data_IF_030481664001
#
_entry.id   IF_030481664001
#
_cell.length_a   1.000
_cell.length_b   1.000
_cell.length_c   1.000
_cell.angle_alpha   90.00
_cell.angle_beta   90.00
_cell.angle_gamma   90.00
#
_symmetry.space_group_name_H-M   'P 1'
#
loop_
_entity.id
_entity.type
_entity.pdbx_description
1 polymer ?
#
# COMPACT_ATOMS: atom_id res chain seq x y z
N UNK A 1 16.88 7.34 1.04
CA UNK A 1 16.46 7.29 -0.50
C UNK A 1 17.02 7.77 -1.19
N UNK A 2 17.75 8.00 -2.35
CA UNK A 2 18.14 8.50 -3.57
C UNK A 2 17.13 8.49 -4.46
N UNK A 3 16.95 9.44 -4.88
CA UNK A 3 16.36 9.31 -6.43
C UNK A 3 17.04 9.75 -7.34
N UNK A 4 17.44 8.89 -9.25
CA UNK A 4 18.28 9.60 -10.08
C UNK A 4 17.61 11.09 -10.42
N UNK A 5 16.90 11.46 -10.01
CA UNK A 5 16.61 13.09 -10.99
C UNK A 5 14.77 13.39 -10.32
N UNK A 6 14.45 14.59 -9.65
CA UNK A 6 13.44 14.69 -9.60
C UNK A 6 12.37 14.54 -10.37
N UNK A 7 12.53 14.24 -11.43
CA UNK A 7 11.48 13.48 -12.58
C UNK A 7 11.13 11.89 -12.34
N UNK A 8 12.32 11.33 -11.97
CA UNK A 8 11.71 9.99 -11.16
C UNK A 8 11.46 9.88 -10.26
N UNK A 9 11.72 10.68 -9.67
CA UNK A 9 10.63 11.41 -7.80
C UNK A 9 9.49 11.52 -8.20
N UNK A 10 8.76 12.43 -9.01
CA UNK A 10 7.70 12.96 -9.31
C UNK A 10 6.90 11.80 -10.21
N UNK A 11 7.76 11.32 -10.91
CA UNK A 11 6.63 9.86 -12.17
C UNK A 11 6.80 8.56 -11.35
N UNK A 12 7.35 8.03 -10.17
CA UNK A 12 7.38 6.70 -10.10
C UNK A 12 7.38 6.98 -8.50
N UNK A 13 7.42 7.91 -7.31
CA UNK A 13 6.94 7.56 -6.58
C UNK A 13 5.63 8.43 -5.64
N UNK A 14 6.02 9.81 -6.06
CA UNK A 14 4.69 10.89 -5.94
C UNK A 14 3.40 10.06 -6.31
N UNK A 15 3.33 9.34 -7.37
CA UNK A 15 2.14 8.28 -7.63
C UNK A 15 1.63 7.08 -6.69
N UNK A 16 2.61 6.65 -5.87
CA UNK A 16 2.68 5.65 -4.68
C UNK A 16 2.10 6.43 -3.39
N UNK A 17 2.79 7.42 -3.25
CA UNK A 17 2.67 8.54 -1.80
C UNK A 17 0.72 8.66 -1.69
N UNK A 18 0.21 8.97 -3.49
CA UNK A 18 -1.22 9.67 -3.64
C UNK A 18 -2.05 8.38 -3.40
N UNK A 19 -1.57 7.23 -3.92
CA UNK A 19 -2.58 5.78 -3.73
C UNK A 19 -2.82 5.45 -1.92
N UNK A 20 -1.52 5.55 -1.32
CA UNK A 20 -1.43 5.51 -0.17
C UNK A 20 -2.31 6.24 0.96
N UNK A 21 -2.10 7.61 0.52
CA UNK A 21 -2.71 8.31 1.23
C UNK A 21 -4.48 8.60 0.50
N UNK A 22 -4.91 8.29 -0.43
CA UNK A 22 -5.93 7.60 -0.87
C UNK A 22 -6.78 6.26 -0.35
N UNK A 23 -6.13 5.78 -0.25
CA UNK A 23 -6.36 3.99 1.00
C UNK A 23 -6.39 4.82 1.77
N UNK A 24 -5.22 5.10 3.02
CA UNK A 24 -5.45 5.60 4.48
C UNK A 24 -6.77 6.39 4.43
N UNK A 25 -7.29 7.63 3.62
CA UNK A 25 -8.29 8.30 3.60
C UNK A 25 -9.57 7.63 3.64
N UNK A 26 -9.88 6.77 2.59
CA UNK A 26 -10.94 5.56 2.23
C UNK A 26 -10.88 5.19 4.07
N UNK A 27 -10.34 4.54 4.52
CA UNK A 27 -10.27 3.25 5.74
C UNK A 27 -10.17 4.14 7.12
N UNK A 28 -9.93 5.52 6.96
CA UNK A 28 -10.39 6.56 7.75
C UNK A 28 -8.08 6.66 8.42
N UNK A 29 -7.56 5.79 8.24
CA UNK A 29 -6.31 6.46 8.80
C UNK A 29 -5.56 7.94 8.38
N UNK A 30 -5.15 8.71 9.31
CA UNK A 30 -4.47 9.69 9.24
C UNK A 30 -3.16 9.56 8.63
N UNK A 31 -2.87 10.51 7.74
CA UNK A 31 -1.17 10.70 7.39
C UNK A 31 -0.25 11.54 8.05
N UNK A 32 1.02 10.92 8.34
CA UNK A 32 1.87 11.74 8.64
C UNK A 32 3.25 11.42 7.73
N UNK A 33 3.92 12.14 6.64
CA UNK A 33 4.68 12.09 5.57
C UNK A 33 4.62 10.97 5.29
N UNK A 34 5.79 9.83 5.44
CA UNK A 34 5.53 8.35 4.87
C UNK A 34 4.66 6.87 5.79
N UNK A 35 3.88 7.90 6.99
CA UNK A 35 3.36 7.15 7.65
C UNK A 35 2.25 7.37 7.79
N UNK A 36 1.47 5.78 8.10
CA UNK A 36 -0.48 6.05 8.11
C UNK A 36 -0.51 5.12 9.48
N UNK A 37 -1.49 6.21 10.15
CA UNK A 37 -1.86 6.03 11.91
C UNK A 37 -3.12 5.65 11.86
N UNK A 38 -3.50 4.77 12.79
CA UNK A 38 -4.90 4.37 13.49
C UNK A 38 -5.88 5.68 13.96
N UNK A 39 -7.02 5.67 14.65
CA UNK A 39 -7.08 6.62 15.71
C UNK A 39 -6.52 6.18 16.73
N UNK A 40 -6.02 5.33 17.41
CA UNK A 40 -5.17 4.88 18.56
C UNK A 40 -3.87 5.64 18.43
N UNK A 41 -3.02 5.70 17.16
CA UNK A 41 -1.96 6.56 16.68
C UNK A 41 -1.29 5.31 16.07
N UNK A 42 -1.49 4.09 16.49
CA UNK A 42 -0.64 3.08 15.91
C UNK A 42 -0.48 3.08 14.17
N UNK A 43 1.36 3.15 14.12
CA UNK A 43 1.58 2.79 12.64
C UNK A 43 0.49 1.39 12.09
N UNK A 44 -0.46 1.80 10.93
CA UNK A 44 -0.78 0.70 10.29
C UNK A 44 -0.15 0.64 9.09
N UNK A 45 0.32 1.51 8.28
CA UNK A 45 1.18 1.08 7.05
C UNK A 45 2.00 2.56 6.87
N UNK A 46 3.22 2.39 6.28
CA UNK A 46 4.40 2.80 5.77
C UNK A 46 4.87 2.94 4.82
N UNK A 47 5.59 3.81 3.88
CA UNK A 47 6.41 3.89 2.58
C UNK A 47 7.67 3.88 2.88
N UNK A 48 8.40 2.74 2.72
CA UNK A 48 10.09 2.62 2.93
C UNK A 48 10.87 2.79 1.35
N UNK A 49 10.59 3.67 1.01
CA UNK A 49 11.12 3.81 -0.58
C UNK A 49 9.98 3.49 -1.35
N UNK A 50 10.11 2.09 -2.11
CA UNK A 50 9.43 1.28 -3.13
C UNK A 50 8.80 0.29 -2.58
N UNK A 51 9.09 -0.26 -1.29
CA UNK A 51 8.51 -1.21 -0.32
C UNK A 51 7.02 -0.31 0.91
N UNK A 52 6.22 -0.83 0.64
CA UNK A 52 5.29 -0.42 1.23
C UNK A 52 4.79 -1.83 2.04
N UNK A 53 4.89 -1.18 3.76
CA UNK A 53 4.50 -2.22 4.78
C UNK A 53 3.12 -1.70 5.35
N UNK A 54 2.86 -3.03 5.41
CA UNK A 54 1.31 -2.92 6.20
C UNK A 54 1.74 -3.84 7.41
N UNK A 55 0.67 -3.05 8.77
CA UNK A 55 0.80 -4.30 9.70
C UNK A 55 -0.51 -4.92 10.23
N UNK A 56 -0.07 -6.54 10.87
CA UNK A 56 -1.25 -6.95 10.48
C UNK A 56 -2.96 -7.15 10.89
N UNK A 57 -2.79 -5.61 11.67
CA UNK A 57 -4.44 -5.34 11.82
C UNK A 57 -5.27 -4.68 11.19
N UNK A 58 -4.72 -4.27 9.89
CA UNK A 58 -5.95 -3.85 8.60
C UNK A 58 -6.74 -4.35 8.20
N UNK A 59 -7.95 -4.37 7.63
CA UNK A 59 -8.51 -4.94 7.01
C UNK A 59 -7.96 -5.64 6.04
N UNK A 60 -8.69 -7.25 5.35
CA UNK A 60 -8.17 -7.73 4.16
C UNK A 60 -8.66 -7.02 2.72
N UNK A 61 -9.74 -6.33 3.04
CA UNK A 61 -10.46 -5.19 1.80
C UNK A 61 -9.52 -4.42 1.59
N UNK A 62 -9.02 -3.85 2.39
CA UNK A 62 -7.74 -2.65 2.05
C UNK A 62 -6.43 -3.54 2.02
N UNK A 63 -5.93 -4.21 2.02
CA UNK A 63 -4.79 -4.57 1.71
C UNK A 63 -5.46 -5.46 -0.04
N UNK A 64 -6.56 -5.62 -0.43
CA UNK A 64 -6.90 -5.71 -1.62
C UNK A 64 -6.97 -4.67 -2.43
N UNK A 65 -7.72 -3.76 -2.12
CA UNK A 65 -7.55 -1.99 -3.01
C UNK A 65 -6.57 -1.77 -2.98
N UNK A 66 -5.54 -1.59 -1.86
CA UNK A 66 -4.08 -1.07 -1.50
C UNK A 66 -3.49 -2.01 -2.88
N UNK A 67 -3.58 -3.07 -2.95
CA UNK A 67 -2.36 -4.06 -3.92
C UNK A 67 -3.25 -3.51 -5.79
N UNK A 68 -4.45 -3.91 -5.58
CA UNK A 68 -5.28 -3.32 -7.16
C UNK A 68 -4.52 -1.99 -8.13
N UNK A 69 -4.84 -1.05 -6.90
CA UNK A 69 -4.57 0.46 -6.82
C UNK A 69 -2.94 0.21 -7.42
N UNK A 70 -2.09 -0.04 -6.54
CA UNK A 70 -0.71 0.03 -6.64
C UNK A 70 0.33 -1.03 -8.14
N UNK A 71 -1.04 -1.65 -8.41
CA UNK A 71 -0.66 -2.81 -9.77
C UNK A 71 -1.22 -1.77 -11.06
N UNK A 72 -1.95 -0.92 -10.95
CA UNK A 72 -2.26 0.10 -12.07
C UNK A 72 -0.75 0.96 -12.18
N UNK A 73 0.16 1.31 -11.35
CA UNK A 73 1.21 2.45 -11.52
C UNK A 73 2.13 1.35 -12.88
N UNK A 74 1.64 0.17 -12.76
CA UNK A 74 3.22 -0.80 -13.33
C UNK A 74 4.46 -0.75 -13.20
N UNK A 75 4.83 -0.25 -11.92
CA UNK A 75 5.75 -0.07 -10.91
C UNK A 75 6.44 -1.40 -11.05
N UNK A 76 6.80 -2.25 -11.43
CA UNK A 76 7.83 -3.31 -10.85
C UNK A 76 8.71 -3.35 -9.73
N UNK A 77 9.31 -2.31 -9.18
CA UNK A 77 9.36 -1.87 -8.01
C UNK A 77 9.00 -1.81 -6.35
N UNK A 78 7.63 -1.44 -7.17
CA UNK A 78 6.75 -1.32 -5.65
C UNK A 78 6.42 -3.39 -5.48
N UNK A 79 6.77 -3.30 -3.90
CA UNK A 79 6.69 -4.55 -2.96
C UNK A 79 5.74 -4.03 -1.74
N UNK A 80 4.86 -4.83 -1.51
CA UNK A 80 3.92 -4.74 -0.47
C UNK A 80 4.26 -6.05 0.40
N UNK A 81 4.37 -5.57 2.02
CA UNK A 81 5.03 -6.09 2.87
C UNK A 81 3.55 -6.74 3.97
N UNK A 82 2.82 -7.24 4.24
CA UNK A 82 2.03 -7.63 5.38
C UNK A 82 1.80 -8.29 6.17
N UNK A 83 2.01 -8.75 7.32
CA UNK A 83 2.22 -8.80 8.68
C UNK A 83 4.04 -9.35 8.49
N UNK A 84 4.39 -8.91 7.63
CA UNK A 84 6.37 -9.58 7.28
C UNK A 84 6.67 -9.93 6.31
N UNK A 85 5.67 -10.20 5.74
CA UNK A 85 5.68 -11.18 4.33
C UNK A 85 5.80 -10.51 3.07
N UNK A 86 6.05 -10.48 2.27
CA UNK A 86 5.78 -10.04 0.85
C UNK A 86 4.53 -10.60 0.25
N UNK A 87 3.66 -10.11 -0.04
CA UNK A 87 2.32 -10.18 -0.92
C UNK A 87 2.55 -9.97 -2.76
N UNK A 88 2.55 -10.92 -2.71
CA UNK A 88 2.76 -11.13 -4.62
C UNK A 88 1.51 -11.24 -5.23
N UNK A 89 1.92 -11.14 -6.67
CA UNK A 89 0.39 -10.71 -7.96
C UNK A 89 -0.56 -11.60 -7.60
N UNK A 90 0.05 -12.67 -7.20
CA UNK A 90 -0.58 -14.17 -7.37
C UNK A 90 -2.05 -14.12 -5.66
N UNK A 91 -1.08 -13.96 -4.84
CA UNK A 91 -1.97 -13.67 -3.38
C UNK A 91 -3.04 -12.82 -3.14
N UNK A 92 -2.74 -11.45 -4.01
CA UNK A 92 -4.22 -10.56 -3.69
C UNK A 92 -5.08 -11.13 -4.86
N UNK A 93 -4.84 -11.75 -6.11
CA UNK A 93 -5.87 -11.99 -7.12
C UNK A 93 -6.93 -12.88 -6.22
N UNK A 94 -5.67 -14.45 -5.53
CA UNK A 94 -6.03 -15.36 -4.49
C UNK A 94 -7.29 -14.71 -3.86
N UNK A 95 -7.03 -13.59 -2.78
CA UNK A 95 -7.52 -12.54 -1.80
C UNK A 95 -8.86 -12.04 -2.75
N UNK A 96 -8.65 -11.43 -3.92
CA UNK A 96 -9.88 -11.24 -3.95
C UNK A 96 -11.02 -11.84 -4.92
N UNK A 97 -10.87 -13.45 -5.03
CA UNK A 97 -11.00 -14.43 -5.81
C UNK A 97 -12.24 -15.10 -4.29
N UNK A 98 -11.35 -15.27 -3.04
CA UNK A 98 -12.15 -15.45 -1.41
C UNK A 98 -13.18 -14.49 -1.29
N UNK A 99 -12.90 -13.45 -1.38
CA UNK A 99 -13.71 -12.27 -1.20
C UNK A 99 -15.29 -12.38 -1.62
N UNK A 100 -14.85 -12.44 -3.10
CA UNK A 100 -16.21 -12.81 -4.27
C UNK A 100 -16.99 -13.76 -3.60
N UNK A 101 -16.52 -15.20 -3.14
CA UNK A 101 -16.97 -16.09 -2.92
C UNK A 101 -17.66 -16.05 -1.20
N UNK A 102 -17.37 -15.21 -0.55
CA UNK A 102 -17.62 -14.91 0.84
C UNK A 102 -18.43 -14.22 0.93
N UNK A 103 -19.33 -13.21 -0.70
CA UNK A 103 -20.37 -12.49 -0.28
C UNK A 103 -21.13 -12.76 -0.95
#
# INVERSE_FOLDING_TARGET
MTFKSDSDYEQRFVPILNILTEIATEYGYQCDGDFWKDCAGEVVMMLEGFNVKVWGGVSRLMIIDLGVKLRKLKNRQIQIFYGGEIITPKQIKSLIETEIVAS
#
